data_IF_315957074232
#
_entry.id   IF_315957074232
#
_cell.length_a   1.000
_cell.length_b   1.000
_cell.length_c   1.000
_cell.angle_alpha   90.00
_cell.angle_beta   90.00
_cell.angle_gamma   90.00
#
_symmetry.space_group_name_H-M   'P 1'
#
loop_
_entity.id
_entity.type
_entity.pdbx_description
1 polymer ?
#
# COMPACT_ATOMS: atom_id res chain seq x y z
N UNK A 1 47.81 -68.67 -25.61
CA UNK A 1 47.00 -68.27 -24.83
C UNK A 1 47.08 -66.58 -24.88
N UNK A 2 45.80 -65.90 -25.65
CA UNK A 2 45.55 -64.52 -24.78
C UNK A 2 45.76 -63.76 -25.55
N UNK A 3 45.72 -62.32 -26.63
CA UNK A 3 44.30 -62.04 -26.61
C UNK A 3 43.97 -60.71 -26.40
N UNK A 4 44.07 -59.74 -27.50
CA UNK A 4 43.57 -58.43 -27.53
C UNK A 4 43.51 -56.97 -26.30
N UNK A 5 44.08 -56.11 -27.37
CA UNK A 5 42.78 -54.60 -27.06
C UNK A 5 43.26 -53.67 -26.24
N UNK A 6 43.57 -52.30 -26.33
CA UNK A 6 43.85 -51.38 -25.99
C UNK A 6 42.16 -50.68 -25.06
N UNK A 7 42.77 -49.97 -23.98
CA UNK A 7 41.99 -49.12 -23.39
C UNK A 7 42.47 -47.74 -22.51
N UNK A 8 42.46 -46.67 -23.12
CA UNK A 8 43.04 -45.01 -22.53
C UNK A 8 41.89 -44.88 -21.43
N UNK A 9 42.41 -44.48 -20.88
CA UNK A 9 41.88 -43.32 -19.55
C UNK A 9 42.00 -42.17 -19.35
N UNK A 10 41.84 -41.16 -20.12
CA UNK A 10 42.13 -39.66 -19.46
C UNK A 10 41.34 -39.14 -18.02
N UNK A 11 41.73 -38.91 -16.92
CA UNK A 11 40.90 -38.61 -16.38
C UNK A 11 41.47 -36.99 -16.24
N UNK A 12 40.34 -36.33 -16.61
CA UNK A 12 40.22 -34.85 -16.38
C UNK A 12 39.57 -34.33 -15.56
N UNK A 13 40.42 -33.64 -14.45
CA UNK A 13 39.86 -32.96 -13.69
C UNK A 13 39.04 -32.22 -14.00
N UNK A 14 37.52 -32.37 -13.45
CA UNK A 14 36.94 -31.36 -13.54
C UNK A 14 36.35 -30.27 -12.31
N UNK A 15 37.15 -28.68 -12.64
CA UNK A 15 36.63 -28.04 -11.50
C UNK A 15 35.43 -27.35 -11.27
N UNK A 16 34.78 -27.91 -10.27
CA UNK A 16 33.71 -27.33 -10.27
C UNK A 16 33.44 -26.30 -9.67
N UNK A 17 33.21 -25.34 -10.13
CA UNK A 17 32.82 -24.13 -9.86
C UNK A 17 31.60 -23.98 -9.18
N UNK A 18 31.24 -23.82 -8.02
CA UNK A 18 30.28 -23.40 -7.03
C UNK A 18 30.03 -22.06 -7.16
N UNK A 19 29.35 -21.35 -8.37
CA UNK A 19 28.85 -19.84 -8.04
C UNK A 19 27.92 -20.22 -7.05
N UNK A 20 28.37 -19.43 -5.69
CA UNK A 20 27.27 -19.33 -4.66
C UNK A 20 26.59 -17.32 -5.36
N UNK A 21 25.25 -18.30 -5.89
CA UNK A 21 24.29 -17.51 -6.29
C UNK A 21 23.62 -16.54 -4.80
N UNK A 22 24.00 -15.52 -4.49
CA UNK A 22 23.98 -14.81 -3.08
C UNK A 22 22.29 -14.63 -3.47
N UNK A 23 21.43 -15.23 -2.78
CA UNK A 23 20.12 -14.81 -2.58
C UNK A 23 19.87 -13.12 -1.99
N UNK A 24 19.64 -12.46 -3.20
CA UNK A 24 19.23 -10.99 -2.30
C UNK A 24 18.08 -11.49 -1.24
N UNK A 25 18.44 -10.93 -0.05
CA UNK A 25 16.99 -10.72 0.70
C UNK A 25 15.82 -9.97 -0.32
N UNK A 26 14.72 -10.62 -0.83
CA UNK A 26 13.91 -9.77 -1.39
C UNK A 26 12.94 -9.57 -0.62
N UNK A 27 13.37 -10.00 0.99
CA UNK A 27 12.37 -9.11 1.84
C UNK A 27 12.49 -7.74 2.27
N UNK A 28 14.11 -6.81 2.10
CA UNK A 28 14.72 -5.94 2.41
C UNK A 28 13.95 -4.40 1.31
N UNK A 29 13.48 -5.26 0.16
CA UNK A 29 13.07 -4.19 -0.84
C UNK A 29 11.57 -4.03 -1.49
N UNK A 30 10.77 -4.80 -0.27
CA UNK A 30 9.21 -4.30 -0.47
C UNK A 30 8.55 -3.39 0.94
N UNK A 31 9.77 -2.57 1.08
CA UNK A 31 8.90 -1.59 2.07
C UNK A 31 9.89 -0.19 1.90
N UNK A 32 10.71 -0.33 0.44
CA UNK A 32 10.71 1.03 0.06
C UNK A 32 10.18 2.16 -0.72
N UNK A 33 8.65 1.86 -0.74
CA UNK A 33 7.67 3.13 -1.25
C UNK A 33 8.09 4.44 -0.88
N UNK A 34 8.62 5.35 -1.29
CA UNK A 34 7.75 6.67 -1.25
C UNK A 34 6.57 6.86 -1.11
N UNK A 35 5.54 6.65 -1.19
CA UNK A 35 4.25 6.56 -1.14
C UNK A 35 3.57 5.64 -0.21
N UNK A 36 3.18 6.29 0.77
CA UNK A 36 2.80 5.41 2.15
C UNK A 36 1.74 6.17 2.92
N UNK A 37 0.78 5.81 3.50
CA UNK A 37 -0.50 5.59 4.29
C UNK A 37 0.31 6.44 5.56
N UNK A 38 -0.25 7.86 5.35
CA UNK A 38 0.47 8.40 6.82
C UNK A 38 -0.85 8.47 7.94
N UNK A 39 -2.22 8.32 7.71
CA UNK A 39 -2.47 8.48 8.97
C UNK A 39 -4.14 7.79 8.39
N UNK A 40 -5.08 8.09 9.15
CA UNK A 40 -6.52 7.34 9.13
C UNK A 40 -7.70 8.21 9.97
N UNK A 41 -8.51 8.69 9.34
CA UNK A 41 -9.28 9.17 10.32
C UNK A 41 -10.79 8.19 10.10
N UNK A 42 -10.60 6.79 11.09
CA UNK A 42 -11.73 5.87 10.84
C UNK A 42 -12.98 6.78 11.20
N UNK A 43 -13.39 7.13 12.64
CA UNK A 43 -14.24 7.73 13.19
C UNK A 43 -15.07 8.94 12.55
N UNK A 44 -15.80 9.05 11.90
CA UNK A 44 -16.69 10.46 11.12
C UNK A 44 -16.84 11.32 12.30
N UNK A 45 -16.58 12.63 12.68
CA UNK A 45 -17.05 13.39 13.45
C UNK A 45 -18.40 13.68 13.46
N UNK A 46 -18.89 13.65 14.82
CA UNK A 46 -20.67 13.45 14.28
C UNK A 46 -21.35 12.22 14.28
N UNK A 47 -22.97 12.35 14.65
CA UNK A 47 -23.65 11.03 14.71
C UNK A 47 -23.02 10.13 13.37
N UNK A 48 -22.91 9.36 13.06
CA UNK A 48 -23.32 8.23 11.17
C UNK A 48 -24.37 8.90 10.79
N UNK A 49 -24.34 9.20 9.61
CA UNK A 49 -25.29 9.85 8.65
C UNK A 49 -24.58 9.17 7.29
N UNK A 50 -25.34 8.17 6.57
CA UNK A 50 -25.13 7.66 5.65
C UNK A 50 -25.53 8.06 4.33
N UNK A 51 -26.82 9.16 4.63
CA UNK A 51 -27.01 10.10 3.40
C UNK A 51 -26.49 10.02 2.30
N UNK A 52 -26.30 9.79 1.58
CA UNK A 52 -25.57 10.02 0.04
C UNK A 52 -25.72 11.77 -0.07
N UNK A 53 -26.58 12.52 0.59
CA UNK A 53 -26.01 14.19 0.26
C UNK A 53 -26.59 14.55 1.91
N UNK A 54 -25.56 15.71 1.96
CA UNK A 54 -25.44 15.96 3.32
C UNK A 54 -25.13 14.74 4.71
N UNK A 55 -24.84 13.66 4.53
CA UNK A 55 -24.21 12.47 5.35
C UNK A 55 -22.99 13.11 5.87
N UNK A 56 -22.26 12.32 6.97
CA UNK A 56 -20.78 12.61 7.54
C UNK A 56 -19.86 11.57 6.86
N UNK A 57 -20.11 10.67 5.80
CA UNK A 57 -19.08 9.55 5.49
C UNK A 57 -17.78 10.49 4.42
N UNK A 58 -18.06 11.54 3.55
CA UNK A 58 -16.64 12.07 3.67
C UNK A 58 -15.82 12.60 4.65
N UNK A 59 -15.64 12.41 6.19
CA UNK A 59 -15.46 12.57 6.86
C UNK A 59 -14.64 11.46 7.21
N UNK A 60 -15.12 10.53 7.22
CA UNK A 60 -13.94 8.96 6.93
C UNK A 60 -12.70 9.29 5.64
N UNK A 61 -11.75 8.60 6.27
CA UNK A 61 -10.91 8.76 4.88
C UNK A 61 -9.37 8.24 5.77
N UNK A 62 -8.80 7.65 4.25
CA UNK A 62 -7.01 7.21 4.59
C UNK A 62 -6.71 8.26 3.89
N UNK A 63 -6.06 8.80 4.63
CA UNK A 63 -4.58 10.03 3.82
C UNK A 63 -2.89 9.19 3.57
N UNK A 64 -2.82 9.14 2.24
CA UNK A 64 -1.84 8.89 1.93
C UNK A 64 -1.12 9.69 1.40
N UNK A 65 0.49 10.10 1.52
CA UNK A 65 1.60 10.79 1.26
C UNK A 65 2.54 10.47 0.86
N UNK A 66 3.15 11.11 -0.17
CA UNK A 66 4.57 10.79 -0.94
C UNK A 66 5.64 12.12 0.14
N UNK A 67 6.13 10.81 0.55
CA UNK A 67 7.70 10.95 1.79
C UNK A 67 8.77 10.52 0.70
N UNK A 68 8.78 10.79 -0.55
CA UNK A 68 9.75 10.88 -1.12
C UNK A 68 10.00 12.49 -1.12
N UNK A 69 11.76 13.14 -1.27
CA UNK A 69 12.55 14.47 -1.06
C UNK A 69 12.28 14.53 -2.31
N UNK A 70 12.26 14.18 -3.33
CA UNK A 70 12.47 14.85 -4.93
C UNK A 70 11.82 14.40 -5.93
N UNK A 71 11.15 13.11 -5.45
CA UNK A 71 10.20 12.62 -6.85
C UNK A 71 8.62 13.06 -6.54
N UNK A 72 8.07 13.61 -7.82
CA UNK A 72 6.89 13.04 -7.91
C UNK A 72 6.33 11.88 -7.93
N UNK A 73 5.02 11.61 -7.58
CA UNK A 73 4.54 10.21 -7.67
C UNK A 73 2.75 10.94 -8.06
N UNK A 74 3.03 9.39 -9.13
CA UNK A 74 1.58 9.83 -10.02
C UNK A 74 0.31 8.66 -9.08
N UNK A 75 -0.68 8.63 -8.57
CA UNK A 75 -1.20 7.97 -8.03
C UNK A 75 -2.02 6.52 -8.81
N UNK A 76 -2.05 6.73 -10.49
CA UNK A 76 -2.92 6.72 -11.29
C UNK A 76 -2.44 5.18 -11.19
N UNK A 77 -3.52 3.84 -11.19
CA UNK A 77 -3.62 2.38 -10.98
C UNK A 77 -3.25 1.92 -9.39
N UNK A 78 -2.49 2.50 -8.44
CA UNK A 78 -2.88 2.13 -6.79
C UNK A 78 -4.19 1.92 -6.62
N UNK A 79 -3.83 1.44 -5.77
CA UNK A 79 -5.18 0.12 -4.83
C UNK A 79 -5.38 0.08 -3.25
N UNK A 80 -5.83 1.27 -2.85
CA UNK A 80 -6.26 1.11 -1.42
C UNK A 80 -7.39 0.14 -1.48
N UNK A 81 -6.70 -0.77 -0.38
CA UNK A 81 -7.81 -2.12 0.30
C UNK A 81 -8.27 -1.96 1.86
N UNK A 82 -9.40 -2.58 2.40
CA UNK A 82 -9.53 -2.81 3.66
C UNK A 82 -8.93 -4.32 3.79
N UNK A 83 -9.52 -4.82 4.92
CA UNK A 83 -9.24 -6.52 5.48
C UNK A 83 -10.41 -7.10 5.32
N UNK A 84 -11.58 -6.52 5.02
CA UNK A 84 -12.97 -7.07 4.46
C UNK A 84 -12.86 -7.28 3.35
N UNK A 85 -12.28 -6.80 2.70
CA UNK A 85 -12.16 -7.18 0.98
C UNK A 85 -13.10 -5.49 -0.23
N UNK A 86 -12.88 -4.38 0.62
CA UNK A 86 -13.55 -3.50 0.37
C UNK A 86 -12.80 -2.62 -0.40
N UNK A 87 -12.53 -2.39 -1.74
CA UNK A 87 -11.10 -1.81 -2.80
C UNK A 87 -11.56 -0.27 -3.33
N UNK A 88 -10.44 0.68 -3.31
CA UNK A 88 -10.51 1.84 -4.17
C UNK A 88 -9.23 1.70 -5.18
N UNK A 89 -9.22 1.99 -6.76
CA UNK A 89 -8.35 1.82 -7.53
C UNK A 89 -8.15 4.01 -7.91
N UNK A 90 -7.38 4.46 -7.93
CA UNK A 90 -7.05 5.60 -8.85
C UNK A 90 -6.77 5.02 -10.00
N UNK A 91 -8.26 6.10 -10.84
CA UNK A 91 -8.04 5.77 -12.66
C UNK A 91 -7.87 6.99 -13.47
N UNK A 92 -7.74 8.47 -12.32
CA UNK A 92 -7.12 9.30 -13.02
C UNK A 92 -5.70 9.50 -12.55
N UNK A 93 -5.10 10.47 -14.02
CA UNK A 93 -3.93 11.23 -13.34
C UNK A 93 -3.83 11.93 -11.75
N UNK A 94 -3.21 12.03 -11.41
CA UNK A 94 -3.13 12.66 -9.78
C UNK A 94 -1.36 12.67 -8.96
N UNK A 95 -1.23 13.59 -9.18
CA UNK A 95 0.40 14.08 -9.22
C UNK A 95 0.55 14.18 -7.69
N UNK A 96 1.06 13.62 -6.45
CA UNK A 96 1.89 14.06 -5.58
C UNK A 96 2.88 14.55 -5.35
N UNK A 97 3.21 16.35 -5.41
CA UNK A 97 4.72 16.75 -5.65
C UNK A 97 5.32 15.51 -4.19
N UNK A 98 6.59 15.75 -3.67
CA UNK A 98 7.35 15.68 -2.53
C UNK A 98 6.74 16.05 -0.62
N UNK A 99 6.46 15.70 -0.04
CA UNK A 99 5.48 15.88 0.90
C UNK A 99 3.69 16.17 0.73
N UNK A 100 3.83 15.96 -0.39
CA UNK A 100 1.99 15.82 -0.71
C UNK A 100 0.85 15.01 -0.58
N UNK A 101 -0.04 14.89 -0.24
CA UNK A 101 -0.92 13.98 -0.39
C UNK A 101 -2.02 13.77 -0.64
N UNK A 102 -2.79 12.61 -0.83
CA UNK A 102 -4.24 12.60 -1.24
C UNK A 102 -4.88 11.83 0.19
N UNK A 103 -6.44 12.84 0.24
CA UNK A 103 -7.58 12.16 0.79
C UNK A 103 -8.73 11.11 0.22
N UNK A 104 -8.46 9.80 0.33
CA UNK A 104 -9.48 9.02 -0.13
C UNK A 104 -10.28 9.23 0.76
N UNK A 105 -11.21 9.81 0.73
CA UNK A 105 -13.28 9.55 1.42
C UNK A 105 -13.96 8.87 1.12
N UNK A 106 -14.67 8.12 1.77
CA UNK A 106 -16.20 8.32 1.77
C UNK A 106 -17.04 8.99 0.69
N UNK A 107 -17.98 8.55 1.20
CA UNK A 107 -19.45 9.57 -0.01
C UNK A 107 -19.18 9.64 -1.65
N UNK A 108 -19.84 10.64 -1.88
CA UNK A 108 -19.14 10.87 -3.59
C UNK A 108 -19.10 12.06 -3.86
N UNK A 109 -18.32 11.81 -5.08
CA UNK A 109 -17.44 12.82 -5.64
C UNK A 109 -16.20 12.57 -6.83
N UNK A 110 -15.75 13.74 -6.83
CA UNK A 110 -14.41 12.94 -7.97
C UNK A 110 -13.00 12.91 -7.62
N UNK A 111 -12.23 12.07 -8.24
CA UNK A 111 -10.92 12.49 -7.77
C UNK A 111 -10.41 12.94 -8.69
N UNK A 112 -9.47 14.30 -7.82
CA UNK A 112 -9.20 15.32 -8.21
C UNK A 112 -8.02 15.65 -7.52
N UNK A 113 -6.88 15.97 -8.25
CA UNK A 113 -5.87 16.23 -7.82
C UNK A 113 -5.26 17.61 -7.82
N UNK A 114 -5.81 18.87 -8.07
CA UNK A 114 -6.04 20.20 -7.73
C UNK A 114 -6.40 20.16 -6.22
N UNK A 115 -7.27 19.88 -5.46
CA UNK A 115 -8.06 19.52 -4.10
C UNK A 115 -7.47 18.37 -3.47
N UNK A 116 -6.61 17.51 -3.93
CA UNK A 116 -6.18 16.79 -3.01
C UNK A 116 -7.13 15.33 -2.59
N UNK A 117 -8.01 15.08 -3.18
CA UNK A 117 -9.60 14.41 -2.78
C UNK A 117 -9.20 13.62 -3.56
N UNK A 118 -9.66 11.97 -3.30
CA UNK A 118 -10.53 11.33 -3.98
C UNK A 118 -11.33 10.38 -3.15
N UNK A 119 -12.68 10.49 -3.96
CA UNK A 119 -14.27 9.63 -3.36
C UNK A 119 -13.95 8.45 -3.93
N UNK A 120 -14.44 7.75 -2.81
CA UNK A 120 -14.93 5.88 -2.95
C UNK A 120 -16.20 5.74 -3.64
N UNK A 121 -17.19 6.93 -4.05
CA UNK A 121 -18.60 7.40 -4.14
C UNK A 121 -19.14 6.04 -3.90
N UNK A 122 -19.24 5.91 -2.60
CA UNK A 122 -20.00 5.45 -1.56
C UNK A 122 -20.55 5.79 -0.48
N UNK A 123 -21.29 6.21 0.13
CA UNK A 123 -21.60 6.28 1.57
C UNK A 123 -21.90 6.01 2.56
N UNK A 124 -21.29 4.64 2.47
CA UNK A 124 -21.02 3.75 3.33
C UNK A 124 -19.57 4.02 4.48
N UNK A 125 -19.47 3.70 5.73
CA UNK A 125 -18.67 3.52 6.39
C UNK A 125 -18.16 2.59 6.66
N UNK A 126 -16.64 2.56 6.03
CA UNK A 126 -15.88 1.07 5.86
C UNK A 126 -14.78 1.19 6.64
N UNK A 127 -14.02 2.02 7.73
CA UNK A 127 -12.75 1.93 8.27
C UNK A 127 -13.45 1.61 9.55
N UNK A 128 -13.54 0.43 10.52
CA UNK A 128 -14.31 -0.27 11.67
C UNK A 128 -13.47 0.76 13.06
N UNK A 129 -14.51 1.05 13.37
CA UNK A 129 -14.55 2.02 15.18
C UNK A 129 -13.75 1.42 15.81
N UNK A 130 -13.84 -0.18 15.66
CA UNK A 130 -12.94 -1.00 16.84
C UNK A 130 -11.69 -1.28 16.28
N UNK A 131 -11.11 -1.37 15.33
CA UNK A 131 -10.06 -1.27 14.33
C UNK A 131 -10.07 -1.78 13.31
N UNK A 132 -9.21 -2.19 12.16
CA UNK A 132 -8.88 -1.90 10.83
C UNK A 132 -7.77 -2.24 10.28
N UNK A 133 -7.44 -3.02 9.42
CA UNK A 133 -6.24 -2.90 8.32
C UNK A 133 -6.14 -2.40 6.67
N UNK A 134 -5.35 -1.64 6.50
CA UNK A 134 -5.29 -0.68 5.52
C UNK A 134 -4.49 -1.20 4.23
N UNK A 135 -4.49 -1.69 3.50
CA UNK A 135 -3.64 -2.02 2.50
C UNK A 135 -3.23 -0.84 1.13
N UNK A 136 -2.26 -0.37 0.89
CA UNK A 136 -1.97 0.28 0.12
C UNK A 136 -1.05 -0.67 -1.25
N UNK A 137 -1.41 -0.98 -2.38
CA UNK A 137 -0.55 -1.61 -3.59
C UNK A 137 -0.43 -0.67 -4.69
N UNK A 138 0.67 -0.59 -5.56
CA UNK A 138 0.83 -0.53 -6.29
C UNK A 138 0.48 -0.92 -7.51
N UNK A 139 0.91 -0.13 -8.78
CA UNK A 139 -0.20 -0.67 -9.83
C UNK A 139 0.45 -1.72 -10.51
N UNK A 140 1.67 -2.34 -10.20
CA UNK A 140 2.61 -3.67 -10.02
C UNK A 140 1.50 -4.86 -9.07
N UNK A 141 0.69 -4.35 -8.29
CA UNK A 141 0.17 -5.01 -7.60
C UNK A 141 1.40 -5.55 -5.77
N UNK A 142 1.85 -5.65 -6.04
CA UNK A 142 3.22 -5.39 -5.06
C UNK A 142 2.51 -4.45 -4.03
N UNK A 143 3.09 -4.57 -2.58
CA UNK A 143 2.26 -3.94 -1.64
C UNK A 143 3.33 -3.07 -1.44
N UNK A 144 2.85 -1.45 -1.03
CA UNK A 144 3.30 -0.42 -0.84
C UNK A 144 3.49 -0.07 0.19
N UNK A 145 2.44 -0.22 0.81
CA UNK A 145 2.24 -0.04 2.47
C UNK A 145 1.37 -0.95 3.40
N UNK A 146 1.28 -1.05 4.60
CA UNK A 146 0.32 -1.86 5.26
C UNK A 146 0.12 -1.37 6.65
N UNK A 147 -0.97 -0.96 7.26
CA UNK A 147 -1.13 -0.41 8.69
C UNK A 147 -2.12 -1.29 9.32
N UNK A 148 -2.04 -1.70 10.46
CA UNK A 148 -3.41 -1.62 11.37
C UNK A 148 -3.58 -0.89 12.60
N UNK A 149 -4.82 -0.79 12.80
CA UNK A 149 -5.23 -0.06 13.53
C UNK A 149 -5.90 -0.49 15.05
N UNK A 150 -6.37 -0.53 16.02
CA UNK A 150 -7.06 -1.04 16.94
C UNK A 150 -7.60 0.33 17.58
N UNK A 151 -8.83 1.26 17.85
CA UNK A 151 -9.30 2.38 18.90
C UNK A 151 -8.53 2.41 20.37
N UNK A 152 -8.11 1.28 20.86
CA UNK A 152 -8.03 1.24 22.25
C UNK A 152 -6.11 1.68 22.12
N UNK A 153 -6.06 1.00 20.97
CA UNK A 153 -4.34 1.20 21.14
C UNK A 153 -3.49 2.41 20.37
N UNK A 154 -4.20 2.47 19.21
CA UNK A 154 -3.63 4.13 18.14
C UNK A 154 -4.26 4.70 18.58
N UNK A 155 -5.43 5.35 19.43
CA UNK A 155 -6.60 6.88 19.43
C UNK A 155 -6.75 6.71 20.84
N UNK A 156 -5.38 7.10 21.34
CA UNK A 156 -5.43 7.64 23.39
C UNK A 156 -6.59 8.74 23.38
N UNK A 157 -5.71 9.78 22.72
CA UNK A 157 -6.70 10.53 22.79
C UNK A 157 -8.44 11.43 22.02
N UNK A 158 -9.29 9.94 21.78
CA UNK A 158 -10.40 9.43 21.18
C UNK A 158 -10.90 10.58 20.15
N UNK A 159 -10.19 11.02 19.34
CA UNK A 159 -10.35 11.85 18.02
C UNK A 159 -10.77 11.31 16.97
N UNK A 160 -10.74 10.21 16.78
CA UNK A 160 -10.89 9.17 15.21
C UNK A 160 -9.67 9.15 14.50
N UNK A 161 -8.82 9.80 14.58
CA UNK A 161 -7.46 9.92 13.74
C UNK A 161 -6.00 9.11 14.60
N UNK A 162 -6.18 7.86 13.72
CA UNK A 162 -4.60 7.59 13.79
C UNK A 162 -3.84 8.06 12.78
N UNK A 163 -2.34 8.30 13.71
CA UNK A 163 -1.43 8.78 12.79
C UNK A 163 -0.28 7.36 12.45
N UNK A 164 0.33 7.01 11.53
CA UNK A 164 1.44 5.78 10.88
C UNK A 164 2.10 6.31 11.06
N UNK A 165 2.71 7.88 9.83
CA UNK A 165 4.00 7.75 9.63
C UNK A 165 3.75 9.56 9.52
N UNK A 166 4.88 10.07 9.91
CA UNK A 166 4.95 11.42 10.60
C UNK A 166 5.90 12.15 9.19
#
# INVERSE_FOLDING_TARGET
>A
MRGRAAVAIAAGSALVATGLLAATPASAAEYSSALKISGVNYDAPGKDDNRRYGGNTYKEYVKIKNFSRSSTVNLKGYVVKDAAGHSYKFTKNHYLQPGDYVKLRGGYGTESDGKNVAYRNNANFIWNNGGDTIYLYKPSKSRADVHAYTKSRNDRDGNGYVTFHR
#
